data_IF_152219408663
#
_entry.id   IF_152219408663
#
_cell.length_a   1.000
_cell.length_b   1.000
_cell.length_c   1.000
_cell.angle_alpha   90.00
_cell.angle_beta   90.00
_cell.angle_gamma   90.00
#
_symmetry.space_group_name_H-M   'P 1'
#
loop_
_entity.id
_entity.type
_entity.pdbx_description
1 polymer ?
#
# COMPACT_ATOMS: atom_id res chain seq x y z
N UNK A 1 22.66 -7.04 11.91
CA UNK A 1 21.69 -6.89 12.56
C UNK A 1 20.74 -4.93 12.46
N UNK A 2 19.75 -5.65 11.26
CA UNK A 2 18.92 -4.67 11.45
C UNK A 2 18.16 -4.69 12.11
N UNK A 3 17.93 -3.67 12.41
CA UNK A 3 16.91 -2.71 13.85
C UNK A 3 15.49 -3.35 13.70
N UNK A 4 15.05 -3.88 14.69
CA UNK A 4 13.35 -4.38 14.29
C UNK A 4 12.31 -3.18 14.99
N UNK A 5 12.80 -1.69 15.17
CA UNK A 5 12.22 -0.41 15.07
C UNK A 5 12.06 0.67 13.56
N UNK A 6 11.74 -0.26 12.18
CA UNK A 6 11.29 0.19 11.44
C UNK A 6 9.87 1.28 11.87
N UNK A 7 9.70 2.46 11.81
CA UNK A 7 8.74 3.00 12.04
C UNK A 7 8.81 4.57 11.42
N UNK A 8 8.22 4.73 10.79
CA UNK A 8 8.32 5.98 10.30
C UNK A 8 7.53 6.88 10.95
N UNK A 9 7.93 8.21 10.95
CA UNK A 9 7.46 9.29 11.82
C UNK A 9 7.00 10.19 11.14
N UNK A 10 5.65 10.95 10.50
CA UNK A 10 4.96 11.96 10.33
C UNK A 10 4.75 13.32 10.98
N UNK A 11 5.33 14.44 10.41
CA UNK A 11 5.34 15.55 11.50
C UNK A 11 4.63 16.68 11.14
N UNK A 12 3.67 17.07 11.80
CA UNK A 12 2.82 18.63 11.14
C UNK A 12 3.06 19.41 12.10
N UNK A 13 3.84 20.62 11.59
CA UNK A 13 4.27 21.41 12.48
C UNK A 13 3.55 22.85 12.13
N UNK A 14 3.27 23.74 12.96
CA UNK A 14 2.85 25.19 12.31
C UNK A 14 4.35 25.87 12.23
N UNK A 15 3.70 27.48 11.57
CA UNK A 15 4.77 28.13 11.64
C UNK A 15 4.11 29.33 11.68
N UNK A 16 4.82 30.52 12.79
CA UNK A 16 4.39 31.66 13.28
C UNK A 16 5.15 32.43 13.32
N UNK A 17 5.46 33.10 11.86
CA UNK A 17 6.93 34.16 11.92
C UNK A 17 8.42 33.14 11.87
N UNK A 18 8.78 33.16 12.93
CA UNK A 18 10.38 32.55 13.09
C UNK A 18 10.06 31.28 13.85
N UNK A 19 8.71 31.63 14.54
CA UNK A 19 8.63 30.16 15.34
C UNK A 19 7.98 28.64 14.65
N UNK A 20 8.53 27.44 14.95
CA UNK A 20 8.40 26.42 14.22
C UNK A 20 7.83 25.44 15.40
N UNK A 21 6.85 24.96 15.78
CA UNK A 21 5.69 24.15 16.78
C UNK A 21 5.56 23.40 16.10
N UNK A 22 5.76 21.69 17.04
CA UNK A 22 5.00 20.49 16.67
C UNK A 22 3.35 20.59 17.00
N UNK A 23 3.04 20.31 16.04
CA UNK A 23 1.65 20.17 16.57
C UNK A 23 1.00 18.77 16.22
N UNK A 24 1.25 18.12 15.42
CA UNK A 24 1.07 16.44 15.27
C UNK A 24 2.06 15.58 15.31
N UNK A 25 1.94 14.68 15.46
CA UNK A 25 2.91 13.32 14.43
C UNK A 25 2.16 12.31 15.32
N UNK A 26 2.24 11.32 13.58
CA UNK A 26 1.60 10.09 13.25
C UNK A 26 2.85 8.87 13.34
N UNK A 27 2.65 7.97 13.83
CA UNK A 27 3.91 6.72 13.88
C UNK A 27 3.18 5.54 13.03
N UNK A 28 3.82 5.19 11.77
CA UNK A 28 3.95 3.92 10.80
C UNK A 28 4.72 2.83 11.51
N UNK A 29 4.14 1.82 12.14
CA UNK A 29 5.02 0.62 12.69
C UNK A 29 4.99 0.00 11.48
N UNK A 30 6.14 -0.78 11.34
CA UNK A 30 6.91 -1.41 9.80
C UNK A 30 6.47 -1.01 9.06
N UNK A 31 6.35 0.51 8.43
CA UNK A 31 5.66 0.86 7.07
C UNK A 31 7.10 1.92 7.14
N UNK A 32 7.19 1.81 5.51
CA UNK A 32 8.04 2.58 5.12
C UNK A 32 7.11 3.63 4.43
N UNK A 33 7.46 5.13 3.84
CA UNK A 33 6.63 6.24 3.29
C UNK A 33 7.26 6.40 2.68
N UNK A 34 6.48 5.99 1.76
CA UNK A 34 6.24 6.04 -0.13
C UNK A 34 5.90 7.73 -0.27
N UNK A 35 4.92 7.78 -0.24
CA UNK A 35 4.65 9.65 -0.95
C UNK A 35 3.69 10.16 -0.02
N UNK A 36 3.52 11.60 -0.02
CA UNK A 36 2.56 12.15 0.32
C UNK A 36 1.54 13.02 -0.08
N UNK A 37 0.31 12.93 0.10
CA UNK A 37 0.05 14.66 -0.55
C UNK A 37 -1.48 14.99 0.41
N UNK A 38 -0.96 16.24 0.20
CA UNK A 38 -2.13 17.40 0.89
C UNK A 38 -3.19 17.85 -0.06
N UNK A 39 -4.53 17.59 0.17
CA UNK A 39 -5.33 18.20 -0.52
C UNK A 39 -6.42 18.36 -0.27
N UNK A 40 -7.11 20.01 -0.14
CA UNK A 40 -8.66 19.87 1.10
C UNK A 40 -8.44 19.42 2.00
N UNK A 41 -7.36 19.41 2.90
CA UNK A 41 -7.57 19.48 4.41
C UNK A 41 -7.17 17.97 4.22
N UNK A 42 -7.16 17.21 3.16
CA UNK A 42 -6.60 15.62 3.94
C UNK A 42 -5.11 15.49 3.02
N UNK A 43 -4.70 14.98 4.66
CA UNK A 43 -3.53 14.18 4.29
C UNK A 43 -3.08 12.77 4.17
N UNK A 44 -2.90 12.43 2.71
CA UNK A 44 -2.87 11.05 2.38
C UNK A 44 -1.16 10.51 2.31
N UNK A 45 -1.32 9.47 2.47
CA UNK A 45 0.48 8.82 3.52
C UNK A 45 0.15 7.75 2.74
N UNK A 46 1.09 7.21 1.19
CA UNK A 46 1.63 6.43 0.80
C UNK A 46 2.59 5.11 1.30
N UNK A 47 2.22 4.35 1.76
CA UNK A 47 3.48 3.52 3.02
C UNK A 47 3.17 2.10 2.25
N UNK A 48 4.28 1.48 2.41
CA UNK A 48 4.43 0.05 2.16
C UNK A 48 5.20 -0.98 3.19
N UNK A 49 4.65 -2.42 3.59
CA UNK A 49 5.13 -2.95 4.58
C UNK A 49 7.04 -3.00 4.89
N UNK A 50 7.40 -2.95 5.72
CA UNK A 50 8.98 -3.47 5.86
C UNK A 50 8.83 -4.92 5.55
N UNK A 51 9.43 -5.58 4.52
CA UNK A 51 9.84 -6.58 4.70
C UNK A 51 10.33 -7.36 5.94
N UNK A 52 9.94 -7.53 6.85
CA UNK A 52 10.44 -8.58 7.97
C UNK A 52 10.86 -9.68 7.54
N UNK A 53 12.23 -9.72 7.06
CA UNK A 53 13.16 -11.45 6.75
C UNK A 53 12.76 -12.09 8.01
N UNK A 54 11.46 -12.68 7.53
CA UNK A 54 11.12 -13.93 8.16
C UNK A 54 11.97 -15.12 7.36
N UNK A 55 13.55 -14.90 7.78
CA UNK A 55 14.21 -16.45 6.75
C UNK A 55 14.33 -17.42 7.55
N UNK A 56 13.01 -17.94 8.05
CA UNK A 56 12.66 -18.87 7.98
C UNK A 56 12.58 -19.67 6.62
N UNK A 57 12.71 -19.41 6.06
CA UNK A 57 12.63 -19.78 4.43
C UNK A 57 14.28 -20.56 4.50
N UNK A 58 13.98 -21.75 4.98
CA UNK A 58 15.12 -22.73 4.61
C UNK A 58 15.27 -22.54 3.25
N UNK A 59 16.22 -22.20 2.92
CA UNK A 59 16.63 -22.59 1.35
C UNK A 59 16.92 -23.96 1.30
N UNK A 60 16.18 -24.81 0.73
CA UNK A 60 16.57 -26.07 0.70
C UNK A 60 15.71 -26.99 0.12
N UNK A 61 14.87 -26.58 -0.01
CA UNK A 61 13.34 -27.83 -0.31
C UNK A 61 12.38 -26.90 -1.34
N UNK A 62 12.76 -27.58 -3.16
CA UNK A 62 12.31 -26.92 -4.16
C UNK A 62 10.89 -26.73 -3.94
N UNK A 63 10.08 -26.46 -3.83
CA UNK A 63 8.93 -27.13 -4.08
C UNK A 63 7.76 -25.83 -3.38
N UNK A 64 8.22 -24.75 -2.84
CA UNK A 64 7.55 -23.19 -2.26
C UNK A 64 7.45 -22.17 -3.30
N UNK A 65 6.55 -21.90 -4.02
CA UNK A 65 6.36 -20.76 -4.91
C UNK A 65 6.80 -19.13 -3.29
N UNK A 66 7.33 -18.39 -3.96
CA UNK A 66 7.57 -17.27 -2.99
C UNK A 66 6.65 -16.33 -3.19
N UNK A 67 5.47 -16.17 -2.40
CA UNK A 67 4.78 -14.96 -2.94
C UNK A 67 5.91 -13.43 -1.88
N UNK A 68 5.89 -12.68 -2.56
CA UNK A 68 6.71 -11.33 -1.48
C UNK A 68 5.14 -10.37 -1.50
N UNK A 69 4.78 -10.93 0.10
CA UNK A 69 3.68 -10.82 0.37
C UNK A 69 4.04 -9.43 1.27
N UNK A 70 4.13 -8.18 -0.09
CA UNK A 70 3.97 -6.75 0.44
C UNK A 70 2.96 -6.27 0.21
N UNK A 71 2.45 -5.29 0.98
CA UNK A 71 1.21 -4.85 1.19
C UNK A 71 1.48 -3.23 0.54
N UNK A 72 0.77 -2.51 -0.10
CA UNK A 72 0.98 -1.19 -0.34
C UNK A 72 -0.22 -0.44 0.37
N UNK A 73 -0.10 0.25 1.29
CA UNK A 73 -0.92 0.89 2.35
C UNK A 73 -1.36 2.70 1.39
N UNK A 74 -2.79 2.87 1.66
CA UNK A 74 -3.32 4.17 1.33
C UNK A 74 -3.94 4.84 2.65
N UNK A 75 -3.76 5.64 3.38
CA UNK A 75 -4.19 6.12 4.88
C UNK A 75 -4.31 7.60 4.76
N UNK A 76 -5.60 7.99 4.78
CA UNK A 76 -6.52 9.41 4.63
C UNK A 76 -6.71 9.96 5.90
N UNK A 77 -5.53 11.02 6.30
CA UNK A 77 -6.26 11.55 7.22
C UNK A 77 -7.07 12.68 7.30
N UNK A 78 -7.54 13.30 7.71
CA UNK A 78 -8.77 14.45 8.23
C UNK A 78 -7.70 15.36 9.16
N UNK A 79 -7.37 16.91 8.12
CA UNK A 79 -6.07 17.13 9.00
C UNK A 79 -6.60 19.04 9.18
N UNK A 80 -8.11 18.97 8.93
CA UNK A 80 -8.69 20.60 8.56
C UNK A 80 -8.32 21.24 10.29
N UNK A 81 -7.84 20.37 11.40
CA UNK A 81 -7.87 20.68 12.91
C UNK A 81 -6.39 20.00 12.65
N UNK A 82 -5.10 20.70 12.63
CA UNK A 82 -3.91 19.77 12.73
C UNK A 82 -3.73 19.00 14.15
N UNK A 83 -4.09 19.62 15.24
CA UNK A 83 -4.03 19.31 16.75
C UNK A 83 -4.62 18.13 16.42
N UNK A 84 -6.15 18.15 16.03
CA UNK A 84 -6.89 16.60 15.95
C UNK A 84 -7.08 15.89 14.97
N UNK A 85 -5.91 15.97 14.20
CA UNK A 85 -5.79 15.47 13.03
C UNK A 85 -6.29 13.55 13.41
N UNK A 86 -7.00 13.12 12.49
CA UNK A 86 -7.40 11.78 12.58
C UNK A 86 -7.66 10.90 11.03
N UNK A 87 -7.39 9.75 11.27
CA UNK A 87 -7.74 8.57 10.33
C UNK A 87 -8.95 8.61 10.01
N UNK A 88 -9.02 9.13 8.80
CA UNK A 88 -10.92 8.60 8.07
C UNK A 88 -10.55 7.27 7.48
N UNK A 89 -9.78 7.05 6.60
CA UNK A 89 -9.97 5.95 5.82
C UNK A 89 -8.85 5.16 5.49
N UNK A 90 -8.70 4.41 5.63
CA UNK A 90 -7.68 3.16 5.45
C UNK A 90 -7.77 2.24 4.06
N UNK A 91 -6.93 1.92 3.46
CA UNK A 91 -6.82 1.18 2.23
C UNK A 91 -5.99 0.56 2.27
N UNK A 92 -5.79 -0.99 1.81
CA UNK A 92 -4.72 -1.50 1.16
C UNK A 92 -4.62 -2.09 0.10
N UNK A 93 -4.10 -2.54 -0.84
CA UNK A 93 -3.60 -3.46 -1.82
C UNK A 93 -2.08 -4.36 -1.70
N UNK A 94 -2.42 -5.51 -2.38
CA UNK A 94 -1.04 -6.47 -2.59
C UNK A 94 -0.23 -5.64 -3.76
N UNK A 95 0.94 -5.88 -3.15
CA UNK A 95 2.30 -6.01 -3.97
C UNK A 95 3.20 -4.31 -4.06
N UNK A 96 4.04 -4.38 -4.08
CA UNK A 96 4.98 -3.39 -4.24
C UNK A 96 4.36 -2.23 -4.91
N UNK A 97 4.34 -1.10 -4.05
CA UNK A 97 4.73 0.58 -4.43
C UNK A 97 5.35 0.32 -5.74
N UNK A 98 4.51 0.97 -6.79
CA UNK A 98 5.18 1.43 -8.10
C UNK A 98 5.11 3.23 -8.28
N UNK A 99 3.91 3.40 -8.02
CA UNK A 99 3.42 5.06 -8.27
C UNK A 99 2.04 5.43 -7.86
N UNK A 100 2.38 6.34 -7.67
CA UNK A 100 0.79 7.48 -7.41
C UNK A 100 0.56 8.54 -7.94
N UNK A 101 -0.93 8.73 -8.51
CA UNK A 101 -1.10 9.95 -9.20
C UNK A 101 -2.01 10.65 -8.61
N UNK A 102 -1.91 11.61 -8.38
CA UNK A 102 -3.67 12.56 -8.41
C UNK A 102 -4.00 13.38 -8.98
N UNK A 103 -5.25 13.17 -9.70
CA UNK A 103 -5.87 13.97 -10.88
C UNK A 103 -6.97 13.85 -10.19
N UNK A 104 -7.99 15.46 -10.60
CA UNK A 104 -9.43 15.78 -10.98
C UNK A 104 -10.37 15.31 -9.63
N UNK A 105 -9.31 15.42 -8.18
CA UNK A 105 -10.17 14.86 -7.18
C UNK A 105 -9.69 12.97 -6.64
N UNK A 106 -9.16 12.51 -7.22
CA UNK A 106 -9.23 10.94 -7.36
C UNK A 106 -7.53 10.72 -7.10
N UNK A 107 -7.14 9.40 -6.27
CA UNK A 107 -6.09 9.49 -5.80
C UNK A 107 -6.01 7.81 -6.63
N UNK A 108 -4.89 7.58 -7.62
CA UNK A 108 -4.87 6.51 -8.71
C UNK A 108 -3.39 6.06 -7.69
N UNK A 109 -3.69 4.75 -7.18
CA UNK A 109 -2.18 4.04 -6.70
C UNK A 109 -2.35 2.53 -7.45
N UNK A 110 -0.49 2.53 -7.87
CA UNK A 110 -0.40 1.35 -8.54
C UNK A 110 0.73 0.47 -8.02
N UNK A 111 0.29 -0.75 -7.63
CA UNK A 111 1.74 -1.76 -7.18
C UNK A 111 1.79 -2.91 -7.88
N UNK A 112 2.93 -3.35 -7.86
CA UNK A 112 3.55 -4.53 -9.10
C UNK A 112 3.01 -5.75 -7.47
N UNK A 113 2.57 -6.91 -7.73
CA UNK A 113 2.24 -8.08 -7.06
C UNK A 113 2.74 -9.33 -8.05
N UNK A 114 4.02 -9.34 -7.08
CA UNK A 114 5.01 -10.45 -8.10
C UNK A 114 4.32 -11.96 -7.66
N UNK A 115 4.68 -13.31 -8.78
CA UNK A 115 4.58 -14.35 -8.29
C UNK A 115 5.96 -14.61 -8.64
N UNK A 116 6.39 -15.35 -7.50
CA UNK A 116 8.32 -16.42 -7.76
C UNK A 116 7.79 -17.27 -7.39
N UNK A 117 8.38 -18.59 -8.90
CA UNK A 117 8.76 -19.37 -8.58
C UNK A 117 7.51 -20.73 -9.46
N UNK A 118 7.93 -21.95 -9.50
CA UNK A 118 6.66 -22.47 -10.05
C UNK A 118 5.68 -23.00 -8.78
N UNK A 119 4.25 -22.79 -9.14
CA UNK A 119 3.42 -22.92 -8.00
C UNK A 119 3.09 -24.72 -8.28
N UNK A 120 3.39 -25.39 -7.66
CA UNK A 120 3.40 -27.06 -7.48
C UNK A 120 2.37 -27.39 -7.08
N UNK A 121 1.47 -26.52 -5.51
CA UNK A 121 0.32 -26.75 -4.81
C UNK A 121 -1.04 -25.84 -5.09
N UNK A 122 -2.12 -26.63 -5.66
CA UNK A 122 -3.59 -26.05 -6.02
C UNK A 122 -3.94 -25.59 -4.50
N UNK A 123 -3.30 -25.49 -3.39
CA UNK A 123 -3.77 -25.44 -2.13
C UNK A 123 -3.54 -23.89 -1.60
N UNK A 124 -3.06 -22.94 -2.49
CA UNK A 124 -3.40 -21.51 -1.76
C UNK A 124 -3.15 -20.07 -3.13
N UNK A 125 -4.32 -20.84 -4.11
CA UNK A 125 -4.56 -19.51 -5.09
C UNK A 125 -4.96 -18.42 -4.44
N UNK A 126 -5.71 -18.55 -3.99
CA UNK A 126 -5.76 -16.83 -2.88
C UNK A 126 -4.09 -16.15 -2.76
N UNK A 127 -2.95 -17.10 -2.75
CA UNK A 127 -1.51 -16.26 -2.80
C UNK A 127 -1.03 -15.76 -4.10
N UNK A 128 -2.16 -16.26 -5.38
CA UNK A 128 -1.67 -15.57 -6.40
C UNK A 128 -2.17 -14.77 -7.34
N UNK A 129 -3.53 -14.65 -6.26
CA UNK A 129 -4.32 -13.70 -6.88
C UNK A 129 -4.12 -12.33 -6.25
N UNK A 130 -3.88 -11.05 -6.89
CA UNK A 130 -3.99 -10.04 -6.51
C UNK A 130 -5.35 -9.48 -5.13
N UNK A 131 -4.92 -8.73 -4.16
CA UNK A 131 -6.03 -8.69 -3.44
C UNK A 131 -6.19 -6.80 -2.82
N UNK A 132 -7.30 -6.34 -2.58
CA UNK A 132 -7.20 -5.24 -1.99
C UNK A 132 -7.82 -5.59 -0.90
N UNK A 133 -7.80 -4.60 0.19
CA UNK A 133 -8.49 -4.31 1.64
C UNK A 133 -8.08 -5.89 2.12
N UNK A 134 -7.57 -7.02 1.83
CA UNK A 134 -7.14 -7.93 2.36
C UNK A 134 -8.34 -9.21 1.68
N UNK A 135 -9.06 -8.77 0.52
CA UNK A 135 -9.79 -9.55 0.18
C UNK A 135 -9.72 -9.91 -1.43
N UNK A 136 -9.03 -11.16 -1.79
CA UNK A 136 -8.91 -11.41 -3.04
C UNK A 136 -9.82 -10.93 -4.45
N UNK A 137 -8.91 -10.44 -5.73
CA UNK A 137 -9.96 -10.04 -6.35
C UNK A 137 -10.65 -11.33 -7.21
N UNK A 138 -11.78 -10.50 -7.70
CA UNK A 138 -12.26 -11.29 -8.50
C UNK A 138 -11.70 -11.71 -10.21
N UNK A 139 -11.78 -12.31 -10.51
CA UNK A 139 -11.87 -12.60 -12.07
C UNK A 139 -12.29 -11.46 -13.12
N UNK A 140 -13.28 -11.19 -12.17
CA UNK A 140 -13.33 -9.70 -13.46
C UNK A 140 -13.16 -8.53 -13.12
N UNK A 141 -12.28 -8.48 -12.39
CA UNK A 141 -11.72 -7.37 -12.14
C UNK A 141 -10.28 -7.51 -12.71
N UNK A 142 -9.98 -8.69 -13.15
CA UNK A 142 -8.18 -8.96 -13.39
C UNK A 142 -8.54 -8.84 -15.21
N UNK A 143 -7.76 -8.20 -15.80
CA UNK A 143 -7.52 -7.81 -17.27
C UNK A 143 -6.23 -8.65 -17.97
N UNK A 144 -6.09 -9.69 -18.36
CA UNK A 144 -5.06 -10.26 -19.13
C UNK A 144 -4.45 -9.60 -20.72
N UNK A 145 -3.97 -8.73 -20.06
CA UNK A 145 -2.55 -8.02 -21.30
C UNK A 145 -1.98 -8.84 -22.19
N UNK A 146 -1.01 -9.40 -21.82
CA UNK A 146 -0.39 -10.38 -22.62
C UNK A 146 -0.98 -11.68 -22.87
N UNK A 147 -0.60 -12.67 -24.12
CA UNK A 147 -0.84 -13.81 -24.04
C UNK A 147 0.36 -14.71 -23.36
N UNK A 148 1.42 -14.32 -22.65
CA UNK A 148 2.54 -14.92 -22.35
C UNK A 148 2.50 -15.28 -21.10
N UNK A 149 2.68 -16.31 -20.16
CA UNK A 149 2.22 -16.96 -18.70
C UNK A 149 2.96 -15.37 -18.02
N UNK A 150 1.90 -14.96 -17.17
CA UNK A 150 2.28 -13.70 -16.19
C UNK A 150 2.77 -14.74 -14.74
N UNK A 151 4.10 -13.58 -14.79
CA UNK A 151 4.42 -13.68 -13.44
C UNK A 151 4.26 -12.43 -12.13
N UNK A 152 3.47 -11.68 -13.06
CA UNK A 152 3.06 -10.25 -12.30
C UNK A 152 1.82 -9.96 -12.40
N UNK A 153 1.32 -8.88 -11.50
CA UNK A 153 0.16 -7.89 -11.57
C UNK A 153 0.46 -6.46 -11.47
N UNK A 154 0.04 -5.85 -12.17
CA UNK A 154 0.11 -4.70 -11.77
C UNK A 154 -1.48 -4.33 -11.22
N UNK A 155 -1.97 -3.69 -9.90
CA UNK A 155 -2.79 -3.27 -8.81
C UNK A 155 -2.80 -1.72 -8.91
N UNK A 156 -4.47 -2.06 -9.59
CA UNK A 156 -4.73 -0.12 -8.99
C UNK A 156 -5.96 -0.46 -8.51
N UNK A 157 -5.69 0.68 -7.57
CA UNK A 157 -7.21 1.53 -6.79
C UNK A 157 -6.88 3.02 -7.29
N UNK A 158 -8.05 3.18 -7.05
CA UNK A 158 -8.40 4.61 -7.27
C UNK A 158 -9.58 4.80 -6.35
N UNK A 159 -9.13 6.14 -5.73
CA UNK A 159 -10.06 6.76 -4.55
C UNK A 159 -10.77 8.00 -4.72
N UNK A 160 -11.95 8.22 -4.85
CA UNK A 160 -12.22 9.40 -4.44
C UNK A 160 -11.78 10.04 -3.50
N UNK A 161 -11.34 11.27 -3.37
CA UNK A 161 -10.97 12.05 -1.87
C UNK A 161 -12.02 12.58 -1.21
N UNK A 162 -13.03 13.14 -1.83
CA UNK A 162 -14.70 13.77 -1.55
C UNK A 162 -15.29 12.74 -0.74
N UNK A 163 -15.30 11.47 -1.31
CA UNK A 163 -15.78 10.23 -0.66
C UNK A 163 -15.19 9.26 -0.24
N UNK A 164 -14.15 9.02 0.52
CA UNK A 164 -13.37 7.87 0.66
C UNK A 164 -13.22 6.78 0.62
N UNK A 165 -15.01 6.39 0.78
CA UNK A 165 -15.95 5.15 0.82
C UNK A 165 -15.77 3.96 -0.43
N UNK A 166 -15.58 5.58 -1.60
CA UNK A 166 -16.23 5.25 -3.17
C UNK A 166 -14.62 5.07 -3.08
N UNK A 167 -14.34 3.56 -3.57
CA UNK A 167 -13.14 3.36 -4.15
C UNK A 167 -13.37 2.25 -5.34
N UNK A 168 -13.03 1.92 -6.33
CA UNK A 168 -12.52 1.48 -7.30
C UNK A 168 -11.22 0.44 -7.71
N UNK A 169 -10.82 -0.52 -8.22
CA UNK A 169 -9.80 -1.66 -7.68
C UNK A 169 -10.26 -2.48 -9.37
N UNK A 170 -8.88 -2.93 -9.81
CA UNK A 170 -8.50 -3.73 -10.89
C UNK A 170 -7.06 -4.23 -10.92
N UNK A 171 -6.86 -4.95 -11.80
CA UNK A 171 -5.14 -5.58 -12.19
C UNK A 171 -5.18 -5.90 -13.65
N UNK A 172 -4.17 -5.92 -14.09
CA UNK A 172 -3.72 -6.04 -15.04
C UNK A 172 -2.37 -6.98 -15.17
#
# INVERSE_FOLDING_TARGET
>A
MLNNNNCAKIRIYSVEGKTIELVKQFTLKKRWVEELYLENSKLIILSSDSIEDNSNATCGVADDCITLNETTYIDIYDVSTPQNAKKIKSLSQSGIYKTSRFTNGYLYTFSAHLIMGECKSEKKISEYIPSVNGKTMKENKIQKIVDDPVNSYVVMTSVNLAKPDNFSDTAA
#
